data_IF_887002627458
#
_entry.id   IF_887002627458
#
_cell.length_a   1.000
_cell.length_b   1.000
_cell.length_c   1.000
_cell.angle_alpha   90.00
_cell.angle_beta   90.00
_cell.angle_gamma   90.00
#
_symmetry.space_group_name_H-M   'P 1'
#
loop_
_entity.id
_entity.type
_entity.pdbx_description
1 polymer ?
#
# COMPACT_ATOMS: atom_id res chain seq x y z
N UNK A 1 11.52 -9.83 15.61
CA UNK A 1 10.44 -8.50 15.88
C UNK A 1 9.31 -8.51 14.91
N UNK A 2 10.13 -8.42 13.26
CA UNK A 2 9.64 -8.54 12.34
C UNK A 2 8.32 -9.48 11.69
N UNK A 3 8.94 -10.90 11.88
CA UNK A 3 8.21 -12.22 11.40
C UNK A 3 7.24 -11.96 12.47
N UNK A 4 7.44 -12.11 14.18
CA UNK A 4 6.94 -12.43 14.66
C UNK A 4 4.94 -11.06 14.92
N UNK A 5 5.15 -10.10 14.02
CA UNK A 5 4.01 -9.72 14.19
C UNK A 5 3.80 -10.15 12.56
N UNK A 6 4.63 -9.84 11.50
CA UNK A 6 3.61 -11.33 10.06
C UNK A 6 3.08 -12.39 10.50
N UNK A 7 3.46 -13.03 11.25
CA UNK A 7 2.58 -14.24 11.76
C UNK A 7 1.60 -14.09 12.49
N UNK A 8 1.31 -13.07 13.59
CA UNK A 8 -0.29 -12.57 13.96
C UNK A 8 -0.87 -11.84 13.09
N UNK A 9 -0.64 -11.28 12.19
CA UNK A 9 -1.26 -10.69 10.51
C UNK A 9 -1.78 -12.07 9.97
N UNK A 10 -0.72 -12.90 10.06
CA UNK A 10 -0.91 -14.02 8.66
C UNK A 10 -2.36 -14.57 9.58
N UNK A 11 -2.32 -14.93 10.59
CA UNK A 11 -3.42 -15.66 11.71
C UNK A 11 -4.82 -15.05 11.47
N UNK A 12 -4.87 -13.66 11.02
CA UNK A 12 -5.96 -13.19 10.87
C UNK A 12 -6.12 -13.38 9.51
N UNK A 13 -5.66 -12.91 8.47
CA UNK A 13 -5.54 -12.93 7.06
C UNK A 13 -5.07 -13.63 6.42
N UNK A 14 -5.23 -15.32 6.20
CA UNK A 14 -4.06 -16.67 5.97
C UNK A 14 -4.01 -16.45 4.50
N UNK A 15 -4.75 -15.56 3.75
CA UNK A 15 -4.58 -15.32 2.15
C UNK A 15 -4.63 -13.85 1.81
N UNK A 16 -3.20 -13.06 1.48
CA UNK A 16 -3.30 -11.44 1.60
C UNK A 16 -2.64 -11.58 -0.32
N UNK A 17 -2.62 -10.76 -0.97
CA UNK A 17 -2.68 -9.95 -2.22
C UNK A 17 -1.60 -8.75 -1.24
N UNK A 18 -0.17 -9.12 -1.59
CA UNK A 18 1.21 -7.26 -1.31
C UNK A 18 1.26 -6.91 -2.76
N UNK A 19 1.43 -5.88 -2.55
CA UNK A 19 2.61 -5.03 -3.53
C UNK A 19 3.53 -5.01 -3.14
N UNK A 20 4.50 -4.96 -4.14
CA UNK A 20 6.29 -4.85 -3.78
C UNK A 20 5.86 -3.49 -3.66
N UNK A 21 6.96 -3.50 -2.30
CA UNK A 21 7.58 -1.78 -2.47
C UNK A 21 8.71 -1.31 -2.56
N UNK A 22 9.43 -0.15 -3.06
CA UNK A 22 10.56 0.16 -3.49
C UNK A 22 11.77 -0.02 -2.21
N UNK A 23 11.10 0.24 -0.84
CA UNK A 23 11.91 -0.48 -0.02
C UNK A 23 12.09 -2.35 0.35
N UNK A 24 11.00 -2.63 0.18
CA UNK A 24 11.27 -4.38 0.22
C UNK A 24 12.00 -4.48 -1.59
N UNK A 25 11.53 -4.25 -2.55
CA UNK A 25 12.65 -4.44 -3.59
C UNK A 25 13.69 -4.23 -2.89
N UNK A 26 14.50 -3.45 -2.49
CA UNK A 26 15.78 -2.78 -2.60
C UNK A 26 16.80 -3.92 -2.64
N UNK A 27 16.50 -4.56 -2.02
CA UNK A 27 17.61 -5.54 -1.91
C UNK A 27 17.79 -6.68 -3.30
N UNK A 28 16.89 -6.98 -3.84
CA UNK A 28 16.54 -7.49 -4.91
C UNK A 28 17.58 -6.79 -6.45
N UNK A 29 17.01 -5.25 -6.46
CA UNK A 29 17.29 -4.17 -6.85
C UNK A 29 18.94 -4.43 -6.83
N UNK A 30 19.67 -4.18 -5.99
CA UNK A 30 20.97 -4.08 -5.44
C UNK A 30 21.79 -5.33 -5.96
N UNK A 31 21.05 -6.58 -5.85
CA UNK A 31 21.67 -7.74 -6.20
C UNK A 31 22.07 -8.07 -7.33
N UNK A 32 20.18 -7.50 -8.54
CA UNK A 32 20.43 -7.32 -9.64
C UNK A 32 22.29 -6.45 -9.94
N UNK A 33 21.87 -5.19 -9.35
CA UNK A 33 23.03 -4.72 -10.39
C UNK A 33 24.45 -4.86 -9.85
N UNK A 34 24.38 -6.02 -8.77
CA UNK A 34 25.74 -6.70 -8.29
C UNK A 34 26.24 -7.72 -9.34
N UNK A 35 25.13 -8.04 -10.18
CA UNK A 35 25.28 -9.58 -10.99
C UNK A 35 25.00 -10.63 -10.98
N UNK A 36 23.97 -10.78 -9.54
CA UNK A 36 23.44 -11.91 -8.80
C UNK A 36 22.03 -12.56 -9.47
N UNK A 37 22.19 -13.25 -10.08
CA UNK A 37 21.19 -14.01 -10.63
C UNK A 37 19.89 -14.21 -9.70
N UNK A 38 18.56 -13.76 -9.54
CA UNK A 38 17.77 -13.74 -9.18
C UNK A 38 17.07 -15.36 -8.68
N UNK A 39 17.76 -16.32 -9.02
CA UNK A 39 17.47 -17.89 -8.59
C UNK A 39 18.34 -17.76 -7.02
N UNK A 40 19.04 -16.94 -7.57
CA UNK A 40 19.60 -17.46 -5.81
C UNK A 40 19.22 -16.26 -4.68
N UNK A 41 18.39 -15.86 -4.80
CA UNK A 41 17.56 -15.26 -3.64
C UNK A 41 16.69 -15.76 -3.34
N UNK A 42 16.30 -15.50 -1.64
CA UNK A 42 15.27 -16.30 -1.16
C UNK A 42 13.70 -15.21 -1.86
N UNK A 43 12.46 -16.13 -2.02
CA UNK A 43 11.56 -15.10 -2.09
C UNK A 43 10.72 -14.92 -0.56
N UNK A 44 9.98 -14.05 -0.55
CA UNK A 44 9.86 -13.18 0.80
C UNK A 44 8.57 -14.50 1.60
N UNK A 45 8.08 -15.17 0.63
CA UNK A 45 7.16 -15.91 1.66
C UNK A 45 8.77 -16.95 2.60
N UNK A 46 9.27 -17.26 2.19
CA UNK A 46 10.60 -17.95 2.58
C UNK A 46 11.47 -17.56 3.71
N UNK A 47 11.46 -15.77 3.30
CA UNK A 47 12.07 -14.68 4.27
C UNK A 47 11.56 -14.75 5.49
N UNK A 48 10.34 -14.10 5.36
CA UNK A 48 8.85 -14.42 6.08
C UNK A 48 8.53 -15.62 6.57
N UNK A 49 9.06 -16.27 6.50
CA UNK A 49 7.80 -17.81 6.75
C UNK A 49 6.94 -18.04 6.94
N UNK A 50 5.97 -17.13 5.50
CA UNK A 50 4.72 -17.37 5.29
C UNK A 50 4.17 -17.88 4.46
N UNK A 51 2.71 -18.61 4.63
CA UNK A 51 2.10 -19.82 4.16
C UNK A 51 1.95 -19.04 2.61
N UNK A 52 1.56 -20.12 1.89
CA UNK A 52 1.28 -19.75 0.25
C UNK A 52 0.16 -18.89 -0.06
N UNK A 53 -0.25 -18.54 0.74
CA UNK A 53 -1.64 -17.92 0.71
C UNK A 53 -1.27 -15.99 0.80
N UNK A 54 -0.27 -15.76 1.35
CA UNK A 54 0.69 -14.01 1.08
C UNK A 54 1.21 -14.62 -0.57
N UNK A 55 0.39 -13.70 -1.09
CA UNK A 55 1.25 -13.82 -2.73
C UNK A 55 1.59 -12.18 -3.12
N UNK A 56 2.68 -12.11 -3.85
CA UNK A 56 3.46 -10.35 -4.04
C UNK A 56 3.41 -10.40 -5.37
N UNK A 57 2.89 -9.01 -5.99
CA UNK A 57 2.50 -8.66 -7.14
C UNK A 57 3.47 -7.40 -7.31
N UNK A 58 3.62 -7.28 -8.55
CA UNK A 58 4.29 -5.69 -9.03
C UNK A 58 2.54 -4.56 -8.90
N UNK A 59 2.12 -5.12 -9.81
CA UNK A 59 0.71 -4.76 -9.67
C UNK A 59 -0.29 -5.44 -9.68
N UNK A 60 -1.69 -5.13 -8.98
CA UNK A 60 -2.62 -6.07 -9.09
C UNK A 60 -3.91 -5.23 -9.42
N UNK A 61 -5.31 -6.16 -10.73
CA UNK A 61 -5.99 -5.61 -10.78
C UNK A 61 -7.01 -6.21 -10.77
N UNK A 62 -8.11 -6.04 -9.63
CA UNK A 62 -9.82 -6.60 -9.49
C UNK A 62 -10.69 -5.86 -10.08
N UNK A 63 -11.44 -6.93 -10.60
CA UNK A 63 -13.01 -6.35 -11.26
C UNK A 63 -13.90 -5.85 -10.00
N UNK A 64 -14.61 -5.15 -9.77
CA UNK A 64 -15.76 -4.86 -8.96
C UNK A 64 -17.38 -5.13 -9.08
N UNK A 65 -17.71 -5.33 -8.23
CA UNK A 65 -19.50 -5.48 -8.05
C UNK A 65 -19.95 -4.79 -9.49
N UNK A 66 -19.71 -2.93 -9.61
CA UNK A 66 -20.54 -2.44 -10.83
C UNK A 66 -19.53 -2.27 -11.86
N UNK A 67 -18.63 -3.80 -11.90
CA UNK A 67 -18.32 -3.54 -13.28
C UNK A 67 -17.08 -2.40 -13.84
N UNK A 68 -16.63 -1.91 -12.97
CA UNK A 68 -15.71 -1.15 -12.61
C UNK A 68 -14.17 -2.16 -12.47
N UNK A 69 -12.90 -1.71 -12.61
CA UNK A 69 -11.93 -2.39 -12.43
C UNK A 69 -11.32 -1.15 -11.26
N UNK A 70 -10.79 -2.05 -10.83
CA UNK A 70 -9.75 -1.35 -10.09
C UNK A 70 -8.14 -1.56 -9.80
N UNK A 71 -7.28 -0.81 -10.30
CA UNK A 71 -5.81 -1.32 -9.95
C UNK A 71 -5.07 -0.64 -8.99
N UNK A 72 -4.76 -1.47 -8.53
CA UNK A 72 -3.46 -1.47 -7.04
C UNK A 72 -1.87 -1.15 -7.35
N UNK A 73 -1.30 -0.41 -6.91
CA UNK A 73 0.11 -0.59 -7.41
C UNK A 73 0.62 0.00 -5.94
N UNK A 74 1.29 0.22 -5.86
CA UNK A 74 2.60 0.58 -4.42
C UNK A 74 2.88 2.19 -4.83
N UNK A 75 3.20 2.40 -5.73
CA UNK A 75 3.04 4.34 -6.03
C UNK A 75 3.86 3.94 -7.53
N UNK A 76 2.88 5.24 -8.38
CA UNK A 76 3.68 5.81 -9.33
C UNK A 76 3.85 7.26 -9.26
N UNK A 77 3.02 7.84 -9.18
CA UNK A 77 3.02 9.60 -9.15
C UNK A 77 1.94 9.70 -7.95
N UNK A 78 2.44 11.05 -7.49
CA UNK A 78 2.06 12.14 -6.74
C UNK A 78 0.26 12.42 -6.86
N UNK A 79 0.17 12.55 -8.23
CA UNK A 79 -0.84 12.82 -8.61
C UNK A 79 -1.70 11.50 -9.06
N UNK A 80 -2.46 10.88 -8.33
CA UNK A 80 -2.84 9.66 -8.51
C UNK A 80 -4.01 9.56 -9.46
N UNK A 81 -4.82 11.29 -9.71
CA UNK A 81 -6.10 11.17 -10.62
C UNK A 81 -5.36 11.22 -12.13
N UNK A 82 -4.02 11.52 -12.25
CA UNK A 82 -4.04 11.39 -13.65
C UNK A 82 -3.05 10.10 -13.96
N UNK A 83 -2.94 9.52 -12.66
CA UNK A 83 -2.56 7.77 -12.77
C UNK A 83 -4.03 7.25 -13.61
N UNK A 84 -4.96 7.04 -12.37
CA UNK A 84 -6.33 6.70 -12.72
C UNK A 84 -6.90 6.83 -14.46
N UNK A 85 -6.65 8.26 -14.90
CA UNK A 85 -7.46 8.88 -15.95
C UNK A 85 -6.77 8.30 -17.18
N UNK A 86 -5.26 8.20 -17.02
CA UNK A 86 -4.61 7.33 -18.28
C UNK A 86 -4.94 5.85 -18.46
N UNK A 87 -4.93 5.37 -17.39
CA UNK A 87 -5.27 4.10 -17.33
C UNK A 87 -6.99 3.48 -17.86
N UNK A 88 -7.76 4.64 -17.53
CA UNK A 88 -9.09 4.52 -17.75
C UNK A 88 -9.63 3.21 -16.32
N UNK A 89 -9.27 3.09 -15.28
CA UNK A 89 -9.54 2.40 -14.11
C UNK A 89 -9.87 3.16 -13.08
N UNK A 90 -10.18 2.94 -11.87
CA UNK A 90 -10.33 2.94 -10.79
C UNK A 90 -9.03 2.41 -10.17
N UNK A 91 -8.44 3.54 -8.97
CA UNK A 91 -6.95 3.34 -8.87
C UNK A 91 -6.52 3.62 -7.46
N UNK A 92 -5.55 2.54 -6.93
CA UNK A 92 -5.21 2.57 -5.70
C UNK A 92 -3.84 2.97 -5.40
N UNK A 93 -2.82 3.47 -4.66
CA UNK A 93 -1.58 3.36 -4.24
C UNK A 93 -1.71 4.17 -2.83
N UNK A 94 -0.19 3.64 -2.15
CA UNK A 94 0.39 4.23 -1.04
C UNK A 94 1.08 4.55 -1.39
N UNK A 95 2.68 4.55 -0.58
CA UNK A 95 3.87 5.12 -1.07
C UNK A 95 3.99 6.24 -0.57
N UNK A 96 3.13 7.30 -1.25
CA UNK A 96 3.29 8.95 -0.15
C UNK A 96 2.45 8.70 0.91
N UNK A 97 3.63 8.75 1.69
CA UNK A 97 2.88 8.73 3.02
C UNK A 97 2.46 9.90 3.76
N UNK A 98 2.52 11.39 2.92
CA UNK A 98 1.92 12.32 3.07
C UNK A 98 0.46 12.69 2.37
N UNK A 99 0.37 11.76 1.67
CA UNK A 99 -0.85 12.03 0.67
C UNK A 99 -1.87 10.86 1.27
N UNK A 100 -2.94 11.65 1.29
CA UNK A 100 -4.60 10.91 1.62
C UNK A 100 -5.35 11.20 1.05
N UNK A 101 -6.35 10.64 0.69
CA UNK A 101 -7.82 11.32 -0.23
C UNK A 101 -7.99 10.74 -1.29
N UNK A 102 -9.49 10.92 -1.59
CA UNK A 102 -10.10 10.30 -2.71
C UNK A 102 -10.54 11.24 -3.85
N UNK A 103 -9.98 11.16 -4.96
CA UNK A 103 -10.45 12.12 -6.06
C UNK A 103 -11.06 11.31 -7.59
N UNK A 104 -12.22 11.52 -7.68
CA UNK A 104 -13.09 11.30 -8.69
C UNK A 104 -13.21 12.38 -10.02
N UNK A 105 -13.83 11.02 -10.90
CA UNK A 105 -14.04 11.88 -12.39
C UNK A 105 -14.50 10.61 -12.91
N UNK A 106 -15.56 11.71 -13.55
CA UNK A 106 -16.53 11.18 -14.58
C UNK A 106 -16.04 10.65 -16.32
N UNK A 107 -16.41 9.36 -17.02
CA UNK A 107 -15.97 9.40 -18.16
C UNK A 107 -17.58 8.99 -18.77
N UNK A 108 -17.85 8.97 -20.17
CA UNK A 108 -18.88 8.70 -20.57
C UNK A 108 -20.38 7.70 -20.28
N UNK A 109 -19.53 6.50 -19.42
CA UNK A 109 -20.33 5.13 -19.17
C UNK A 109 -19.95 5.35 -17.69
N UNK A 110 -18.98 5.99 -17.02
CA UNK A 110 -18.53 5.26 -15.56
C UNK A 110 -18.62 6.70 -14.88
N UNK A 111 -18.37 6.23 -13.40
CA UNK A 111 -17.36 7.47 -12.48
C UNK A 111 -16.64 6.48 -11.70
N UNK A 112 -15.25 6.72 -12.08
CA UNK A 112 -14.64 6.33 -11.37
C UNK A 112 -13.32 7.12 -10.36
N UNK A 113 -12.67 6.70 -9.68
CA UNK A 113 -12.18 7.10 -8.67
C UNK A 113 -10.63 6.64 -8.05
N UNK A 114 -9.68 7.57 -7.64
CA UNK A 114 -8.32 7.69 -7.31
C UNK A 114 -7.93 7.39 -5.85
N UNK A 115 -7.62 6.89 -4.66
CA UNK A 115 -7.39 6.59 -3.52
C UNK A 115 -6.27 6.74 -3.05
N UNK A 116 -5.58 7.46 -2.47
CA UNK A 116 -4.37 7.52 -1.70
C UNK A 116 -4.53 6.78 -0.24
N UNK A 117 -3.82 6.16 0.22
CA UNK A 117 -4.53 5.70 1.62
C UNK A 117 -3.30 6.25 3.03
N UNK A 118 -2.36 6.39 2.73
CA UNK A 118 -0.97 7.40 3.32
C UNK A 118 -0.75 6.32 3.52
N UNK A 119 -0.47 5.65 4.81
CA UNK A 119 0.79 4.69 5.87
C UNK A 119 0.33 4.34 6.62
N UNK A 120 1.05 2.74 7.63
CA UNK A 120 1.11 2.22 8.59
C UNK A 120 2.24 2.57 9.31
N UNK A 121 2.52 3.20 9.30
CA UNK A 121 4.30 3.26 9.57
C UNK A 121 4.58 3.89 11.23
N UNK A 122 5.45 3.47 11.82
CA UNK A 122 5.52 3.67 13.62
C UNK A 122 6.78 5.20 12.83
N UNK A 123 6.15 6.11 12.99
CA UNK A 123 6.73 7.55 12.59
C UNK A 123 7.86 7.84 13.78
N UNK A 124 7.92 7.21 14.46
CA UNK A 124 9.61 7.26 15.57
C UNK A 124 10.34 6.25 15.17
N UNK A 125 10.23 5.19 14.65
CA UNK A 125 10.98 4.03 14.01
C UNK A 125 12.42 4.65 13.61
N UNK A 126 13.04 4.34 13.98
CA UNK A 126 14.90 4.40 13.12
C UNK A 126 14.77 4.71 11.81
N UNK A 127 13.77 3.59 11.14
CA UNK A 127 13.90 3.27 9.53
C UNK A 127 13.43 4.65 8.95
N UNK A 128 12.66 5.97 9.69
CA UNK A 128 12.12 6.77 8.95
C UNK A 128 13.38 7.82 9.72
N UNK A 129 13.85 7.70 10.24
CA UNK A 129 14.69 9.01 10.79
C UNK A 129 15.50 10.23 9.94
N UNK A 130 15.42 9.59 8.58
CA UNK A 130 15.99 10.65 7.58
C UNK A 130 14.62 11.16 7.01
N UNK A 131 13.65 10.97 7.28
CA UNK A 131 12.52 11.68 7.16
C UNK A 131 12.10 12.83 8.00
N UNK A 132 13.28 13.04 8.86
CA UNK A 132 12.43 14.31 10.04
C UNK A 132 13.08 15.43 9.09
N UNK A 133 13.53 15.76 8.14
CA UNK A 133 14.18 16.92 7.40
C UNK A 133 12.36 17.32 6.75
N UNK A 134 11.65 16.63 6.32
CA UNK A 134 10.32 16.94 5.40
C UNK A 134 9.27 17.47 6.79
N UNK A 135 8.61 18.76 5.91
CA UNK A 135 7.90 19.65 6.83
C UNK A 135 6.47 19.08 7.10
N UNK A 136 6.63 17.90 6.08
CA UNK A 136 4.91 16.99 5.67
C UNK A 136 4.53 15.88 7.24
N UNK A 137 4.08 16.04 7.53
CA UNK A 137 3.87 14.14 8.52
C UNK A 137 3.22 13.40 7.60
N UNK A 138 3.81 12.05 7.79
CA UNK A 138 2.58 11.25 7.45
C UNK A 138 1.32 11.18 7.78
N UNK A 139 0.62 10.38 7.31
CA UNK A 139 -0.71 10.38 7.69
C UNK A 139 -1.02 8.84 8.16
N UNK A 140 -1.26 8.31 9.39
CA UNK A 140 -1.57 6.89 9.51
C UNK A 140 -2.99 6.89 8.78
N UNK A 141 -3.46 5.41 8.53
CA UNK A 141 -4.30 5.19 7.98
C UNK A 141 -4.66 4.06 6.76
N UNK A 142 -5.30 3.63 6.94
CA UNK A 142 -6.15 2.78 5.46
C UNK A 142 -7.15 3.01 4.82
N UNK A 143 -7.00 2.76 3.45
CA UNK A 143 -8.54 2.46 2.50
C UNK A 143 -8.96 1.04 2.59
N UNK A 144 -10.46 1.49 2.46
CA UNK A 144 -11.02 0.55 2.06
C UNK A 144 -12.31 0.09 0.88
N UNK A 145 -12.93 -0.69 0.17
CA UNK A 145 -13.59 -0.50 -0.52
C UNK A 145 -14.42 -1.25 -0.87
N UNK A 146 -15.89 -0.67 -0.25
CA UNK A 146 -17.43 -1.29 0.05
C UNK A 146 -18.54 -1.06 -0.91
N UNK A 147 -18.97 -2.03 -1.25
CA UNK A 147 -20.18 -2.01 -2.34
C UNK A 147 -18.96 -1.01 -3.65
N UNK A 148 -17.94 -1.07 -4.00
CA UNK A 148 -17.66 -1.11 -5.06
C UNK A 148 -17.30 1.07 -4.58
N UNK A 149 -17.44 0.96 -4.02
CA UNK A 149 -17.01 2.73 -3.16
C UNK A 149 -15.84 2.93 -2.39
N UNK A 150 -14.69 3.71 -2.43
CA UNK A 150 -13.83 3.86 -1.94
C UNK A 150 -13.74 4.48 -0.59
N UNK A 151 -13.83 4.49 0.57
CA UNK A 151 -13.27 4.55 1.90
C UNK A 151 -12.27 4.84 2.59
N UNK A 152 -11.82 6.19 3.02
CA UNK A 152 -10.47 6.10 3.83
C UNK A 152 -10.84 6.11 5.47
N UNK A 153 -10.08 5.30 5.74
CA UNK A 153 -10.08 5.44 7.60
C UNK A 153 -8.53 5.95 7.93
N UNK A 154 -9.05 6.98 8.92
CA UNK A 154 -7.59 7.82 8.85
C UNK A 154 -7.07 7.46 11.02
N UNK A 155 -6.39 6.56 11.01
CA UNK A 155 -6.48 6.55 12.46
C UNK A 155 -6.04 7.59 13.19
N UNK A 156 -6.72 8.28 13.95
CA UNK A 156 -6.41 9.30 15.04
C UNK A 156 -5.56 9.06 16.01
N UNK A 157 -4.52 9.88 16.42
CA UNK A 157 -3.55 9.50 17.27
C UNK A 157 -4.06 10.26 18.89
N UNK A 158 -3.88 9.59 19.93
CA UNK A 158 -3.83 10.34 21.22
C UNK A 158 -2.29 10.21 21.25
N UNK A 159 -1.77 11.76 22.49
CA UNK A 159 -0.66 12.42 22.85
C UNK A 159 0.23 11.37 22.83
N UNK A 160 0.36 10.60 23.25
CA UNK A 160 1.17 9.14 23.32
C UNK A 160 1.88 8.75 22.02
N UNK A 161 1.08 8.88 21.27
CA UNK A 161 1.41 8.56 19.44
C UNK A 161 0.03 6.93 19.11
N UNK A 162 -0.10 6.96 20.15
CA UNK A 162 -0.86 5.37 20.06
C UNK A 162 -2.47 6.06 19.51
N UNK A 163 -3.44 4.67 18.55
CA UNK A 163 -4.45 4.68 17.89
C UNK A 163 -5.78 4.46 19.04
N UNK A 164 -6.02 5.97 19.06
CA UNK A 164 -7.76 5.80 20.29
C UNK A 164 -8.45 4.89 19.79
N UNK A 165 -8.54 4.32 19.05
CA UNK A 165 -9.66 3.22 18.27
C UNK A 165 -11.07 4.01 18.05
N UNK A 166 -10.42 5.04 17.71
CA UNK A 166 -11.80 5.16 17.10
C UNK A 166 -11.67 6.14 15.83
N UNK A 167 -12.80 5.75 14.54
CA UNK A 167 -12.84 5.44 13.56
C UNK A 167 -13.98 6.76 13.59
N UNK A 168 -13.90 8.09 12.76
CA UNK A 168 -14.63 8.82 12.46
C UNK A 168 -15.77 8.89 11.63
#
# INVERSE_FOLDING_TARGET
QARTTIHEIEKLWPEVDLLHSNHGSLAYRRAFKAGLPRAYMRGYNEVLEVGPGWKWHNELTIRLPDGNDVHFHHGKSANIMTVGQKQGTCYVQGHYHTKYGISYWGNPSSLLWAMQVGCLIDKDSLAFAYDKVFKDRPIIGCGIIINSQPKLLPMVLNKGGRWNKLCP
#
